data_IF_966293414043
#
_entry.id   IF_966293414043
#
_cell.length_a   1.000
_cell.length_b   1.000
_cell.length_c   1.000
_cell.angle_alpha   90.00
_cell.angle_beta   90.00
_cell.angle_gamma   90.00
#
_symmetry.space_group_name_H-M   'P 1'
#
loop_
_entity.id
_entity.type
_entity.pdbx_description
1 polymer ?
#
# COMPACT_ATOMS: atom_id res chain seq x y z
N UNK A 1 21.00 2.46 7.94
CA UNK A 1 19.63 2.40 7.60
C UNK A 1 19.51 2.18 6.26
N UNK A 2 18.50 0.78 6.00
CA UNK A 2 18.33 1.62 4.30
C UNK A 2 17.87 2.45 3.90
N UNK A 3 18.17 2.63 2.46
CA UNK A 3 17.74 3.35 2.02
C UNK A 3 16.35 3.40 1.05
N UNK A 4 15.63 4.55 1.39
CA UNK A 4 13.84 3.93 0.43
C UNK A 4 14.48 4.19 -0.87
N UNK A 5 13.20 3.16 -1.45
CA UNK A 5 13.49 3.36 -3.16
C UNK A 5 12.43 3.90 -3.97
N UNK A 6 12.81 4.68 -4.39
CA UNK A 6 12.20 5.16 -5.17
C UNK A 6 11.51 4.43 -6.86
N UNK A 7 11.10 5.03 -7.81
CA UNK A 7 10.39 4.63 -8.92
C UNK A 7 11.87 4.35 -10.16
N UNK A 8 12.71 5.56 -9.66
CA UNK A 8 13.85 5.56 -10.73
C UNK A 8 14.96 4.70 -10.31
N UNK A 9 14.94 4.09 -8.70
CA UNK A 9 16.38 2.79 -7.84
C UNK A 9 15.88 1.81 -8.78
N UNK A 10 14.96 1.66 -9.80
CA UNK A 10 14.49 -0.02 -10.45
C UNK A 10 15.06 0.39 -11.48
N UNK A 11 15.06 -0.89 -12.03
CA UNK A 11 15.30 -0.84 -13.97
C UNK A 11 13.93 -0.60 -14.48
N UNK A 12 13.37 -1.16 -15.57
CA UNK A 12 12.46 -0.84 -16.42
C UNK A 12 11.63 -2.44 -16.35
N UNK A 13 12.99 -3.29 -16.39
CA UNK A 13 12.36 -4.89 -16.30
C UNK A 13 11.49 -4.76 -15.00
N UNK A 14 12.90 -4.70 -13.89
CA UNK A 14 11.81 -4.89 -12.42
C UNK A 14 10.16 -3.93 -12.33
N UNK A 15 10.27 -3.05 -12.67
CA UNK A 15 8.67 -2.14 -12.70
C UNK A 15 8.15 -3.37 -13.80
N UNK A 16 7.93 -3.59 -14.79
CA UNK A 16 7.22 -3.92 -15.59
C UNK A 16 6.81 -5.30 -15.10
N UNK A 17 7.53 -6.26 -14.48
CA UNK A 17 7.47 -7.38 -13.37
C UNK A 17 6.59 -7.53 -12.24
N UNK A 18 7.39 -5.69 -11.40
CA UNK A 18 6.21 -5.45 -10.51
C UNK A 18 4.90 -5.08 -10.69
N UNK A 19 4.88 -3.96 -11.76
CA UNK A 19 3.20 -3.61 -12.34
C UNK A 19 2.82 -5.11 -12.47
N UNK A 20 2.95 -6.14 -13.33
CA UNK A 20 2.40 -7.03 -13.96
C UNK A 20 1.82 -7.67 -12.60
N UNK A 21 2.37 -8.41 -11.86
CA UNK A 21 2.38 -9.08 -10.55
C UNK A 21 1.55 -8.47 -9.93
N UNK A 22 1.30 -6.99 -9.35
CA UNK A 22 0.01 -6.42 -8.74
C UNK A 22 -1.35 -6.40 -9.48
N UNK A 23 -0.91 -6.38 -10.51
CA UNK A 23 -2.42 -6.41 -11.47
C UNK A 23 -3.36 -7.48 -11.39
N UNK A 24 -2.35 -9.28 -11.61
CA UNK A 24 -2.20 -9.93 -11.24
C UNK A 24 -3.16 -10.33 -10.23
N UNK A 25 -2.79 -9.72 -9.29
CA UNK A 25 -3.52 -9.86 -7.83
C UNK A 25 -5.40 -9.79 -8.11
N UNK A 26 -5.29 -8.29 -9.04
CA UNK A 26 -6.40 -8.37 -9.55
C UNK A 26 -7.63 -8.83 -10.11
N UNK A 27 -6.89 -10.15 -10.81
CA UNK A 27 -7.56 -10.75 -11.65
C UNK A 27 -9.19 -11.62 -11.14
N UNK A 28 -9.23 -11.64 -10.30
CA UNK A 28 -10.41 -11.62 -9.09
C UNK A 28 -11.50 -10.75 -9.06
N UNK A 29 -11.31 -9.54 -9.30
CA UNK A 29 -12.13 -8.24 -9.19
C UNK A 29 -12.70 -8.00 -10.60
N UNK A 30 -13.84 -7.14 -10.79
CA UNK A 30 -14.84 -6.25 -10.96
C UNK A 30 -13.82 -5.71 -12.07
N UNK A 31 -14.25 -5.39 -13.08
CA UNK A 31 -13.18 -4.33 -13.86
C UNK A 31 -13.29 -3.01 -13.25
N UNK A 32 -14.66 -2.50 -12.94
CA UNK A 32 -14.84 -1.40 -11.98
C UNK A 32 -14.69 -1.26 -10.82
N UNK A 33 -13.59 -2.38 -10.08
CA UNK A 33 -13.51 -2.57 -8.65
C UNK A 33 -12.38 -1.54 -7.78
N UNK A 34 -13.18 -0.78 -6.88
CA UNK A 34 -12.35 0.26 -6.74
C UNK A 34 -10.57 0.45 -6.25
N UNK A 35 -10.67 -0.85 -6.24
CA UNK A 35 -9.01 -1.44 -5.86
C UNK A 35 -7.83 -1.06 -7.06
N UNK A 36 -8.88 -1.46 -8.59
CA UNK A 36 -8.21 -0.84 -9.83
C UNK A 36 -7.58 0.74 -9.98
N UNK A 37 -8.68 1.44 -9.18
CA UNK A 37 -8.60 2.66 -9.55
C UNK A 37 -7.16 3.10 -8.58
N UNK A 38 -7.57 3.02 -6.91
CA UNK A 38 -6.39 3.39 -6.23
C UNK A 38 -5.00 2.59 -6.43
N UNK A 39 -4.87 1.58 -6.80
CA UNK A 39 -3.99 1.01 -8.11
C UNK A 39 -3.38 2.18 -8.96
N UNK A 40 -4.39 2.60 -9.83
CA UNK A 40 -3.59 3.11 -11.13
C UNK A 40 -2.98 4.27 -10.25
N UNK A 41 -3.72 5.07 -9.19
CA UNK A 41 -3.19 6.81 -8.53
C UNK A 41 -1.82 6.47 -8.49
N UNK A 42 -1.77 5.00 -7.48
CA UNK A 42 -0.76 5.12 -6.28
C UNK A 42 0.35 4.71 -7.52
N UNK A 43 0.16 3.96 -8.48
CA UNK A 43 1.38 3.25 -9.44
C UNK A 43 1.43 4.85 -10.44
N UNK A 44 1.05 5.72 -10.43
CA UNK A 44 1.13 7.06 -10.99
C UNK A 44 2.13 8.28 -10.60
N UNK A 45 1.60 7.96 -8.41
CA UNK A 45 2.29 9.01 -7.89
C UNK A 45 3.60 7.94 -7.68
N UNK A 46 3.56 6.44 -7.93
CA UNK A 46 5.19 6.09 -7.56
C UNK A 46 6.25 6.64 -8.79
N UNK A 47 5.77 6.46 -10.09
CA UNK A 47 6.55 6.49 -11.35
C UNK A 47 6.84 8.33 -11.15
N UNK A 48 5.80 9.07 -10.16
CA UNK A 48 6.08 10.68 -10.05
C UNK A 48 7.01 10.83 -8.89
N UNK A 49 7.54 9.72 -8.11
CA UNK A 49 8.43 9.80 -7.25
C UNK A 49 7.85 10.21 -6.28
N UNK A 50 6.74 10.59 -5.99
CA UNK A 50 6.14 11.31 -4.91
C UNK A 50 5.80 10.32 -3.40
N UNK A 51 6.08 9.11 -3.26
CA UNK A 51 6.13 8.10 -2.16
C UNK A 51 7.75 7.32 -2.77
N UNK A 52 8.19 6.17 -1.46
CA UNK A 52 8.96 5.21 -1.86
C UNK A 52 8.66 3.92 -1.56
N UNK A 53 8.74 3.09 -1.80
CA UNK A 53 8.16 1.79 -2.04
C UNK A 53 9.50 0.04 -1.78
N UNK A 54 9.69 -0.22 -0.70
CA UNK A 54 10.51 -1.03 0.06
C UNK A 54 10.13 -2.88 0.06
N UNK A 55 8.51 -2.96 -0.98
CA UNK A 55 8.21 -4.11 -0.20
C UNK A 55 7.05 -3.98 1.08
N UNK A 56 5.99 -4.88 1.57
CA UNK A 56 5.42 -4.90 3.12
C UNK A 56 7.02 -4.78 3.91
N UNK A 57 6.40 -3.45 4.01
CA UNK A 57 7.14 -2.42 5.29
C UNK A 57 7.72 -3.73 5.91
N UNK A 58 6.92 -4.95 6.72
CA UNK A 58 7.29 -5.90 8.21
C UNK A 58 7.01 -7.28 7.77
N UNK A 59 7.23 -7.60 6.57
CA UNK A 59 7.37 -9.29 6.29
C UNK A 59 8.84 -9.39 5.37
N UNK A 60 9.66 -9.99 6.49
CA UNK A 60 10.68 -10.72 5.76
C UNK A 60 10.49 -12.03 4.91
N UNK A 61 10.51 -11.46 3.74
CA UNK A 61 10.12 -12.11 2.15
C UNK A 61 10.27 -13.45 2.51
N UNK A 62 9.66 -14.50 2.97
CA UNK A 62 9.79 -16.19 2.63
C UNK A 62 8.80 -16.31 1.17
N UNK A 63 8.42 -15.81 0.74
CA UNK A 63 7.48 -15.36 -0.50
C UNK A 63 8.19 -14.79 -1.57
N UNK A 64 8.29 -14.97 -2.91
CA UNK A 64 9.18 -14.71 -4.11
C UNK A 64 9.05 -13.35 -4.56
N UNK A 65 8.48 -12.11 -3.52
CA UNK A 65 8.50 -11.36 -4.33
C UNK A 65 7.64 -10.00 -3.33
N UNK A 66 8.91 -8.52 -3.45
CA UNK A 66 8.77 -7.49 -2.60
C UNK A 66 6.98 -6.93 -3.06
N UNK A 67 6.80 -7.15 -4.18
CA UNK A 67 5.45 -6.45 -4.59
C UNK A 67 4.76 -6.93 -4.26
N UNK A 68 3.73 -6.14 -3.28
CA UNK A 68 1.81 -7.28 -2.68
C UNK A 68 1.37 -5.67 -2.85
N UNK A 69 0.57 -5.78 -3.33
CA UNK A 69 -0.59 -4.72 -4.24
C UNK A 69 -0.92 -3.69 -2.59
N UNK A 70 -1.59 -4.91 -1.77
CA UNK A 70 -2.12 -4.32 -0.58
C UNK A 70 -1.18 -3.13 0.14
N UNK A 71 0.08 -3.48 0.32
CA UNK A 71 0.85 -3.24 1.08
C UNK A 71 1.26 -1.76 0.26
N UNK A 72 1.52 -1.86 -1.32
CA UNK A 72 1.62 -0.62 -2.10
C UNK A 72 1.03 0.52 -1.86
N UNK A 73 -0.54 0.07 -1.74
CA UNK A 73 -1.43 1.17 -1.54
C UNK A 73 -1.47 1.77 -0.63
N UNK A 74 -1.40 0.86 0.74
CA UNK A 74 -1.36 1.77 2.45
C UNK A 74 0.20 2.46 1.99
N UNK A 75 0.84 1.53 2.25
CA UNK A 75 2.23 3.17 1.68
C UNK A 75 2.37 3.95 0.90
N UNK A 76 1.48 4.16 -0.23
CA UNK A 76 1.15 5.12 -1.03
C UNK A 76 0.42 6.24 -0.15
N UNK A 77 -1.28 5.89 0.16
CA UNK A 77 -2.19 6.46 1.98
C UNK A 77 -0.93 7.26 2.49
N UNK A 78 -0.30 6.60 3.44
CA UNK A 78 0.63 7.10 4.51
C UNK A 78 1.61 7.55 3.90
N UNK A 79 2.34 8.00 2.92
CA UNK A 79 3.48 8.79 1.98
C UNK A 79 2.09 10.17 1.71
N UNK A 80 1.10 10.01 1.26
CA UNK A 80 0.25 11.26 0.96
C UNK A 80 -0.44 11.90 1.98
N UNK A 81 -0.03 11.58 3.50
CA UNK A 81 -0.35 12.13 4.68
C UNK A 81 -1.55 11.17 5.26
N UNK A 82 -2.38 10.11 4.32
CA UNK A 82 -3.49 9.98 5.14
C UNK A 82 -3.34 8.44 6.19
N UNK A 83 -3.24 8.65 7.03
CA UNK A 83 -2.76 8.05 7.72
C UNK A 83 -3.82 7.71 9.45
N UNK A 84 -4.30 6.82 9.79
CA UNK A 84 -5.51 6.36 10.76
C UNK A 84 -5.74 4.89 10.55
N UNK A 85 -6.69 5.31 11.57
CA UNK A 85 -7.19 3.55 11.44
C UNK A 85 -8.03 3.45 10.53
N UNK A 86 -8.93 4.27 9.68
CA UNK A 86 -9.81 3.73 8.24
C UNK A 86 -8.38 3.70 7.26
N UNK A 87 -7.67 4.03 7.44
CA UNK A 87 -6.46 3.72 6.02
C UNK A 87 -5.78 2.21 6.89
N UNK A 88 -5.71 2.11 7.74
CA UNK A 88 -5.38 0.26 8.48
C UNK A 88 -6.82 -0.93 8.15
N UNK A 89 -8.11 -0.31 8.39
CA UNK A 89 -9.37 -0.77 7.45
C UNK A 89 -9.26 -0.59 6.29
N UNK A 90 -9.27 0.21 5.61
CA UNK A 90 -8.93 -0.26 3.58
C UNK A 90 -7.70 -1.33 3.53
N UNK A 91 -6.78 -1.15 3.92
CA UNK A 91 -5.98 -1.85 3.93
C UNK A 91 -6.12 -3.08 4.38
N UNK A 92 -7.30 -3.96 4.98
CA UNK A 92 -7.37 -5.02 5.38
C UNK A 92 -8.53 -5.61 4.44
N UNK A 93 -9.45 -4.72 4.51
CA UNK A 93 -10.53 -4.60 3.37
C UNK A 93 -9.70 -4.91 1.87
N UNK A 94 -8.92 -4.35 1.49
CA UNK A 94 -8.30 -4.56 0.28
C UNK A 94 -7.91 -5.96 0.40
N UNK A 95 -7.22 -6.38 1.91
CA UNK A 95 -6.22 -8.12 1.82
C UNK A 95 -7.46 -9.05 1.52
N UNK A 96 -8.63 -8.36 2.14
CA UNK A 96 -9.84 -9.86 2.20
C UNK A 96 -10.47 -9.94 0.65
N UNK A 97 -10.29 -8.42 -0.29
CA UNK A 97 -10.79 -8.49 -1.63
C UNK A 97 -10.12 -9.23 -2.13
N UNK A 98 -8.14 -8.73 -2.51
CA UNK A 98 -7.39 -9.78 -3.01
C UNK A 98 -7.18 -11.47 -2.34
N UNK A 99 -8.31 -11.77 -1.68
CA UNK A 99 -8.11 -13.29 -1.38
C UNK A 99 -6.66 -13.55 -0.16
N UNK A 100 -6.22 -12.60 0.56
CA UNK A 100 -4.82 -12.99 0.62
C UNK A 100 -4.57 -14.36 1.53
N UNK A 101 -3.95 -15.01 2.07
CA UNK A 101 -3.88 -15.83 2.89
C UNK A 101 -3.90 -15.01 4.87
N UNK A 102 -5.25 -15.89 5.49
CA UNK A 102 -5.14 -15.23 6.67
C UNK A 102 -4.22 -15.69 7.21
N UNK A 103 -3.65 -16.28 7.13
CA UNK A 103 -2.53 -16.07 7.97
C UNK A 103 -0.89 -15.22 8.03
N UNK A 104 -1.17 -13.95 6.93
CA UNK A 104 -0.85 -12.78 7.21
C UNK A 104 -1.27 -11.57 8.14
N UNK A 105 -2.32 -11.71 8.32
CA UNK A 105 -3.68 -10.83 9.17
C UNK A 105 -3.01 -11.05 10.60
N UNK A 106 -2.56 -11.72 11.18
CA UNK A 106 -2.29 -11.13 12.24
C UNK A 106 -1.42 -10.52 12.96
N UNK A 107 -0.35 -10.86 11.72
CA UNK A 107 1.16 -9.75 11.92
C UNK A 107 0.97 -8.53 11.39
N UNK A 108 -0.30 -8.38 10.09
CA UNK A 108 -0.37 -7.19 9.70
C UNK A 108 -0.96 -6.25 10.90
N UNK A 109 -1.81 -7.19 11.47
CA UNK A 109 -2.67 -6.11 12.49
C UNK A 109 -1.79 -6.00 13.91
N UNK A 110 -1.61 -6.93 14.14
CA UNK A 110 -0.27 -6.32 14.87
C UNK A 110 0.33 -4.84 14.39
N UNK A 111 0.79 -4.65 13.61
CA UNK A 111 1.58 -3.45 13.22
C UNK A 111 0.83 -1.87 12.72
N UNK A 112 -0.52 -2.36 12.88
CA UNK A 112 -1.36 -1.18 12.63
C UNK A 112 -1.81 -0.42 13.60
N UNK A 113 -1.59 -1.09 14.77
CA UNK A 113 -1.15 -0.89 16.19
C UNK A 113 -0.67 0.33 16.62
N UNK A 114 0.49 0.13 15.70
CA UNK A 114 1.59 1.64 15.90
C UNK A 114 1.09 3.00 14.95
N UNK A 115 -0.19 2.87 14.40
CA UNK A 115 -0.64 3.79 13.84
C UNK A 115 -0.43 5.26 14.46
N UNK A 116 -0.87 5.46 15.49
CA UNK A 116 -0.87 6.39 16.47
C UNK A 116 0.36 7.34 16.53
N UNK A 117 1.47 6.59 16.40
CA UNK A 117 2.71 7.35 16.23
C UNK A 117 3.10 7.43 14.69
N UNK A 118 2.22 6.98 13.47
CA UNK A 118 2.64 7.14 12.31
C UNK A 118 1.52 8.62 12.00
N UNK A 119 0.22 8.73 12.72
CA UNK A 119 -0.34 9.82 12.86
C UNK A 119 0.21 11.21 13.27
N UNK A 120 1.02 10.82 14.29
CA UNK A 120 2.05 11.84 15.20
C UNK A 120 2.69 12.42 14.67
N UNK A 121 3.70 11.65 13.92
CA UNK A 121 4.87 11.64 13.00
C UNK A 121 4.03 12.74 11.43
N UNK A 122 3.26 12.80 11.27
CA UNK A 122 2.81 13.13 10.27
C UNK A 122 2.34 15.19 10.89
N UNK A 123 1.34 14.81 11.59
CA UNK A 123 1.54 16.09 12.28
C UNK A 123 2.07 16.55 12.42
N UNK A 124 3.34 16.51 13.59
CA UNK A 124 4.62 17.36 13.86
C UNK A 124 4.88 17.75 12.27
N UNK A 125 5.07 17.03 10.99
CA UNK A 125 5.90 17.31 9.73
C UNK A 125 4.75 18.13 9.27
N UNK A 126 3.43 18.72 9.37
CA UNK A 126 2.70 19.38 8.71
C UNK A 126 2.13 18.35 7.47
N UNK A 127 2.33 17.38 7.20
CA UNK A 127 2.16 16.46 6.29
C UNK A 127 1.18 15.55 6.09
N UNK A 128 -0.36 16.23 7.28
CA UNK A 128 -1.15 14.96 8.06
C UNK A 128 -2.33 15.68 7.04
N UNK A 129 -3.17 14.85 6.20
CA UNK A 129 -4.23 14.82 5.90
C UNK A 129 -5.37 13.66 6.15
N UNK A 130 -6.41 14.72 6.15
CA UNK A 130 -7.74 13.97 7.43
C UNK A 130 -8.50 13.61 6.34
N UNK A 131 -8.61 14.47 4.89
CA UNK A 131 -8.88 14.10 4.09
C UNK A 131 -8.92 12.79 3.53
N UNK A 132 -9.81 11.44 3.56
CA UNK A 132 -9.36 10.35 2.57
C UNK A 132 -11.16 10.68 1.70
N UNK A 133 -10.38 10.71 0.67
CA UNK A 133 -11.21 11.20 -0.83
C UNK A 133 -11.72 9.59 -1.47
N UNK A 134 -11.27 8.86 -0.87
CA UNK A 134 -11.81 7.16 -1.89
C UNK A 134 -11.72 6.67 0.14
N UNK A 135 -13.07 6.48 0.28
CA UNK A 135 -13.37 5.34 1.51
C UNK A 135 -14.19 3.91 0.91
N UNK A 136 -13.29 3.01 0.64
CA UNK A 136 -13.42 1.43 0.78
C UNK A 136 -14.31 0.79 2.05
N UNK A 137 -15.07 1.80 2.79
CA UNK A 137 -15.43 0.85 3.83
C UNK A 137 -16.61 -0.09 3.29
N UNK A 138 -17.27 -0.29 1.93
CA UNK A 138 -18.50 -1.00 1.86
C UNK A 138 -18.18 -2.08 0.88
N UNK A 139 -16.90 -1.98 1.06
CA UNK A 139 -16.55 -3.73 0.12
C UNK A 139 -16.90 -4.34 0.45
#
# INVERSE_FOLDING_TARGET
>A
MRKNKFYSDFTEAKLKMAKRRMEAEMNGLDFNHPIRELFTFAWEDFKAGKFSYDGPTFVRSRFKSRWELASFIHDWRNAMGNVGYEIDNEFFSIMIALNYPIELFPKRYLLTRLTIFNVWRHKIKGTYNAKIHIKLYQL
#
